data_IF_123221574804
#
_entry.id   IF_123221574804
#
_cell.length_a   1.000
_cell.length_b   1.000
_cell.length_c   1.000
_cell.angle_alpha   90.00
_cell.angle_beta   90.00
_cell.angle_gamma   90.00
#
_symmetry.space_group_name_H-M   'P 1'
#
loop_
_entity.id
_entity.type
_entity.pdbx_description
1 polymer ?
#
# COMPACT_ATOMS: atom_id res chain seq x y z
N UNK A 1 43.75 -11.79 -35.17
CA UNK A 1 43.42 -10.80 -34.38
C UNK A 1 42.40 -10.95 -33.83
N UNK A 2 41.01 -11.24 -34.90
CA UNK A 2 39.55 -10.61 -34.42
C UNK A 2 38.77 -11.38 -33.52
N UNK A 3 39.11 -12.84 -33.42
CA UNK A 3 38.72 -13.65 -32.24
C UNK A 3 38.91 -13.77 -30.76
N UNK A 4 40.12 -13.04 -30.50
CA UNK A 4 41.01 -13.05 -29.01
C UNK A 4 39.93 -11.48 -28.72
N UNK A 5 39.54 -10.38 -29.17
CA UNK A 5 38.56 -9.25 -28.55
C UNK A 5 37.13 -9.54 -27.98
N UNK A 6 37.16 -10.65 -28.88
CA UNK A 6 35.30 -11.46 -28.95
C UNK A 6 35.55 -11.96 -27.82
N UNK A 7 36.62 -12.75 -27.38
CA UNK A 7 36.49 -13.74 -25.81
C UNK A 7 36.32 -12.89 -25.03
N UNK A 8 37.48 -12.00 -25.26
CA UNK A 8 37.79 -11.00 -24.04
C UNK A 8 35.88 -10.16 -23.01
N UNK A 9 35.49 -9.51 -24.50
CA UNK A 9 33.69 -8.80 -23.96
C UNK A 9 33.08 -9.27 -23.54
N UNK A 10 33.03 -11.00 -24.06
CA UNK A 10 32.21 -12.01 -23.04
C UNK A 10 32.53 -12.10 -21.69
N UNK A 11 33.75 -12.47 -21.41
CA UNK A 11 34.05 -13.01 -19.93
C UNK A 11 34.17 -11.57 -19.30
N UNK A 12 34.28 -10.61 -19.93
CA UNK A 12 33.87 -8.96 -19.16
C UNK A 12 32.33 -8.63 -18.39
N UNK A 13 31.36 -9.20 -19.68
CA UNK A 13 30.08 -9.22 -19.57
C UNK A 13 29.13 -10.30 -18.40
N UNK A 14 30.04 -11.23 -18.80
CA UNK A 14 29.75 -12.28 -17.08
C UNK A 14 30.73 -12.03 -16.11
N UNK A 15 31.47 -11.09 -15.83
CA UNK A 15 31.87 -10.75 -14.87
C UNK A 15 30.97 -9.60 -13.73
N UNK A 16 30.39 -8.78 -15.38
CA UNK A 16 29.81 -7.88 -14.54
C UNK A 16 28.17 -8.29 -14.14
N UNK A 17 28.45 -9.27 -14.87
CA UNK A 17 26.56 -9.25 -14.41
C UNK A 17 26.68 -10.90 -12.99
N UNK A 18 27.94 -11.29 -13.12
CA UNK A 18 28.03 -11.65 -11.44
C UNK A 18 28.44 -10.52 -10.36
N UNK A 19 29.03 -10.00 -10.64
CA UNK A 19 28.81 -8.37 -9.68
C UNK A 19 27.53 -7.81 -8.94
N UNK A 20 26.75 -7.59 -10.65
CA UNK A 20 25.37 -7.42 -10.01
C UNK A 20 24.71 -8.02 -9.56
N UNK A 21 24.77 -9.74 -9.33
CA UNK A 21 23.95 -10.21 -8.41
C UNK A 21 24.71 -10.28 -7.10
N UNK A 22 25.52 -9.86 -7.08
CA UNK A 22 26.07 -9.43 -5.31
C UNK A 22 25.48 -8.43 -4.71
N UNK A 23 25.24 -7.48 -4.99
CA UNK A 23 24.51 -6.27 -5.09
C UNK A 23 23.25 -6.34 -4.43
N UNK A 24 22.50 -7.36 -4.65
CA UNK A 24 21.15 -7.42 -4.81
C UNK A 24 20.79 -8.17 -3.42
N UNK A 25 21.67 -8.71 -2.77
CA UNK A 25 21.34 -9.64 -2.03
C UNK A 25 21.86 -8.95 -0.51
N UNK A 26 21.51 -7.55 -0.25
CA UNK A 26 21.45 -6.73 1.25
C UNK A 26 20.24 -7.03 2.02
N UNK A 27 20.48 -7.55 3.03
CA UNK A 27 19.11 -8.02 4.12
C UNK A 27 19.31 -6.58 4.81
N UNK A 28 17.75 -5.94 4.05
CA UNK A 28 17.41 -4.58 5.02
C UNK A 28 16.42 -5.58 6.18
N UNK A 29 17.95 -5.17 7.31
CA UNK A 29 17.42 -5.25 8.91
C UNK A 29 16.20 -3.98 8.87
N UNK A 30 14.96 -3.93 9.11
CA UNK A 30 14.28 -2.89 9.58
C UNK A 30 14.28 -2.81 11.11
N UNK A 31 14.72 -1.10 11.80
CA UNK A 31 14.50 -1.38 13.23
C UNK A 31 13.41 -0.72 13.60
N UNK A 32 12.79 -1.83 14.81
CA UNK A 32 11.62 -1.15 14.97
C UNK A 32 11.58 -0.22 16.06
N UNK A 33 11.44 1.13 16.01
CA UNK A 33 11.46 2.38 16.93
C UNK A 33 10.64 2.14 17.73
N UNK A 34 10.28 1.49 19.36
CA UNK A 34 9.73 1.69 20.35
C UNK A 34 9.74 3.06 21.03
N UNK A 35 8.37 3.47 20.34
CA UNK A 35 7.96 4.66 20.93
C UNK A 35 7.34 4.59 22.17
N UNK A 36 8.00 5.20 23.90
CA UNK A 36 7.40 5.25 24.76
C UNK A 36 6.61 6.14 24.73
N UNK A 37 5.38 5.89 25.49
CA UNK A 37 4.17 6.99 25.68
C UNK A 37 4.51 7.75 27.15
N UNK A 38 4.55 8.76 27.01
CA UNK A 38 4.23 9.22 28.51
C UNK A 38 3.00 9.51 29.12
N UNK A 39 2.22 8.78 30.20
CA UNK A 39 1.06 9.11 30.50
C UNK A 39 1.03 10.42 30.71
N UNK A 40 0.14 11.19 30.80
CA UNK A 40 -0.57 12.76 30.65
C UNK A 40 -2.07 12.27 31.53
N UNK A 41 -1.51 12.85 33.21
CA UNK A 41 -2.40 12.95 33.48
C UNK A 41 -4.20 12.74 33.91
N UNK A 42 -4.33 12.26 35.32
CA UNK A 42 -5.43 12.21 35.97
C UNK A 42 -6.45 13.37 35.73
N UNK A 43 -7.64 12.86 35.45
CA UNK A 43 -8.59 13.93 35.46
C UNK A 43 -10.32 13.55 36.33
N UNK A 44 -10.63 14.34 37.01
CA UNK A 44 -11.56 13.94 38.03
C UNK A 44 -12.72 13.34 38.40
N UNK A 45 -13.23 12.39 37.01
CA UNK A 45 -14.41 12.05 36.30
C UNK A 45 -14.61 10.74 36.18
N UNK A 46 -13.41 9.78 36.55
CA UNK A 46 -13.42 8.23 36.10
C UNK A 46 -13.52 7.50 37.54
N UNK A 47 -14.79 7.09 38.09
CA UNK A 47 -15.03 6.45 38.97
C UNK A 47 -14.12 5.30 38.79
N UNK A 48 -13.76 4.48 40.01
CA UNK A 48 -12.84 3.40 40.67
C UNK A 48 -13.17 1.96 40.17
N UNK A 49 -14.54 2.14 39.63
CA UNK A 49 -14.84 0.72 39.35
C UNK A 49 -15.50 0.22 37.96
N UNK A 50 -14.94 1.65 36.92
CA UNK A 50 -15.28 1.38 35.47
C UNK A 50 -13.91 0.02 35.02
N UNK A 51 -14.58 -1.13 34.72
CA UNK A 51 -13.90 -1.80 34.11
C UNK A 51 -13.91 -1.94 32.50
N UNK A 52 -12.52 -1.23 32.41
CA UNK A 52 -12.28 -0.89 30.93
C UNK A 52 -12.52 -2.48 30.26
N UNK A 53 -13.50 -2.38 29.96
CA UNK A 53 -13.96 -2.86 28.58
C UNK A 53 -12.75 -3.04 27.41
N UNK A 54 -12.24 -4.25 27.46
CA UNK A 54 -11.15 -5.11 26.53
C UNK A 54 -10.65 -3.20 25.43
N UNK A 55 -9.73 -2.84 25.71
CA UNK A 55 -8.67 -2.05 24.56
C UNK A 55 -9.45 -2.63 23.14
N UNK A 56 -9.54 -1.69 22.48
CA UNK A 56 -10.66 -1.75 21.00
C UNK A 56 -9.32 -2.77 20.27
N UNK A 57 -9.20 -3.63 19.57
CA UNK A 57 -8.43 -4.29 18.76
C UNK A 57 -7.37 -3.62 18.08
N UNK A 58 -6.29 -3.48 17.84
CA UNK A 58 -5.68 -2.36 17.43
C UNK A 58 -6.04 -2.19 15.71
N UNK A 59 -5.59 -1.17 15.45
CA UNK A 59 -6.47 -0.45 13.65
C UNK A 59 -5.22 -1.50 13.41
N UNK A 60 -6.34 -2.12 11.98
CA UNK A 60 -5.85 -2.98 11.08
C UNK A 60 -4.91 -1.94 10.36
N UNK A 61 -3.96 -2.67 9.82
CA UNK A 61 -2.95 -1.71 8.83
C UNK A 61 -3.33 -1.93 7.17
N UNK A 62 -3.67 -1.39 6.62
CA UNK A 62 -4.07 -1.45 4.98
C UNK A 62 -3.23 -0.48 4.26
N UNK A 63 -3.34 -1.77 3.27
CA UNK A 63 -2.12 -0.68 2.19
C UNK A 63 -3.03 0.24 1.57
N UNK A 64 -2.54 1.39 1.13
CA UNK A 64 -2.98 2.90 0.55
C UNK A 64 -2.83 2.44 -0.68
N UNK A 65 -3.44 2.52 -1.36
CA UNK A 65 -3.92 3.44 -3.19
C UNK A 65 -4.61 4.43 -3.46
N UNK A 66 -3.38 6.03 -3.57
CA UNK A 66 -3.35 7.18 -3.65
C UNK A 66 -4.07 7.60 -4.98
N UNK A 67 -5.25 8.39 -4.96
CA UNK A 67 -5.55 9.04 -6.28
C UNK A 67 -6.00 10.21 -5.97
N UNK A 68 -5.67 11.17 -7.22
CA UNK A 68 -5.81 12.45 -7.26
C UNK A 68 -7.41 12.67 -6.93
N UNK A 69 -8.51 12.22 -7.42
CA UNK A 69 -9.70 12.31 -8.03
C UNK A 69 -10.94 11.15 -7.46
N UNK A 70 -11.97 11.38 -7.19
CA UNK A 70 -12.71 10.04 -6.16
C UNK A 70 -13.03 9.15 -7.87
N UNK A 71 -12.96 9.59 -9.24
CA UNK A 71 -13.98 8.84 -10.15
C UNK A 71 -13.36 7.21 -10.03
N UNK A 72 -14.27 6.75 -9.75
CA UNK A 72 -14.09 5.32 -10.33
C UNK A 72 -13.47 4.76 -9.66
N UNK A 73 -13.65 4.94 -8.01
CA UNK A 73 -13.61 4.31 -6.90
C UNK A 73 -14.44 4.12 -5.73
N UNK A 74 -15.60 4.67 -5.76
CA UNK A 74 -16.70 4.78 -4.84
C UNK A 74 -16.19 5.12 -3.71
N UNK A 75 -15.55 5.88 -3.66
CA UNK A 75 -14.81 6.05 -2.26
C UNK A 75 -15.84 6.96 -1.37
N UNK A 76 -16.39 6.81 0.06
CA UNK A 76 -17.24 7.32 0.82
C UNK A 76 -18.81 5.68 0.66
N UNK A 77 -18.37 4.51 -0.37
CA UNK A 77 -19.66 4.11 -0.32
C UNK A 77 -19.12 2.83 0.38
N UNK A 78 -19.97 2.60 1.30
CA UNK A 78 -19.59 1.48 2.06
C UNK A 78 -19.68 -0.02 1.69
N UNK A 79 -20.20 -0.17 0.25
CA UNK A 79 -20.24 -1.40 -0.38
C UNK A 79 -19.01 -1.74 -1.03
N UNK A 80 -18.29 -0.33 -1.24
CA UNK A 80 -16.43 -0.78 -1.81
C UNK A 80 -15.72 -0.79 -0.85
N UNK A 81 -15.99 0.19 0.45
CA UNK A 81 -15.14 0.25 1.39
C UNK A 81 -15.07 -1.23 1.84
N UNK A 82 -16.35 -1.84 2.51
CA UNK A 82 -16.57 -3.28 3.12
C UNK A 82 -15.62 -4.39 2.17
N UNK A 83 -15.41 -4.14 0.97
CA UNK A 83 -14.79 -4.90 -0.12
C UNK A 83 -13.19 -4.83 -0.14
N UNK A 84 -13.08 -3.34 -0.46
CA UNK A 84 -11.84 -3.03 -0.68
C UNK A 84 -11.00 -3.64 1.02
N UNK A 85 -11.84 -2.74 2.03
CA UNK A 85 -10.90 -3.84 3.44
C UNK A 85 -10.65 -5.14 3.64
N UNK A 86 -11.70 -5.92 2.88
CA UNK A 86 -11.44 -7.53 2.98
C UNK A 86 -10.76 -8.08 1.79
N UNK A 87 -10.41 -6.99 1.03
CA UNK A 87 -8.66 -7.10 0.21
C UNK A 87 -7.09 -6.51 0.94
N UNK A 88 -7.35 -6.07 2.17
CA UNK A 88 -6.36 -5.67 2.44
C UNK A 88 -6.41 -4.20 2.07
N UNK A 89 -6.87 -3.34 1.28
CA UNK A 89 -5.88 -2.16 0.75
C UNK A 89 -7.53 -0.89 1.16
N UNK A 90 -7.43 0.10 0.68
CA UNK A 90 -7.84 1.29 1.06
C UNK A 90 -7.94 2.71 -0.07
N UNK A 91 -8.90 3.12 -0.50
CA UNK A 91 -8.63 4.52 -1.71
C UNK A 91 -8.04 5.39 -0.56
N UNK A 92 -7.28 6.23 -0.83
CA UNK A 92 -6.94 7.33 -0.16
C UNK A 92 -7.02 8.76 -1.52
N UNK A 93 -7.92 9.30 -0.88
CA UNK A 93 -7.82 11.20 -1.60
C UNK A 93 -6.69 11.81 -1.75
N UNK A 94 -5.98 12.32 -2.58
CA UNK A 94 -4.88 13.14 -1.93
C UNK A 94 -4.45 13.84 -3.16
N UNK A 95 -5.17 14.92 -3.45
CA UNK A 95 -5.39 15.84 -4.50
C UNK A 95 -3.98 16.51 -4.46
N UNK A 96 -3.43 16.74 -5.85
CA UNK A 96 -2.36 17.67 -6.26
C UNK A 96 -1.84 18.78 -4.99
N UNK A 97 -0.55 19.24 -5.11
CA UNK A 97 -0.09 20.74 -4.51
C UNK A 97 -0.65 20.45 -2.91
N UNK A 98 -1.35 20.18 -2.06
CA UNK A 98 -1.56 19.80 -0.57
C UNK A 98 -0.22 19.64 0.14
N UNK A 99 -0.21 20.42 1.24
CA UNK A 99 0.79 20.55 2.01
C UNK A 99 0.94 19.07 2.78
N UNK A 100 2.12 18.51 2.68
CA UNK A 100 1.88 16.52 3.29
C UNK A 100 1.81 15.95 1.74
N UNK A 101 0.78 16.63 0.41
CA UNK A 101 1.28 15.38 -0.09
C UNK A 101 2.16 14.65 -0.67
N UNK A 102 2.26 13.21 -1.32
CA UNK A 102 3.08 13.11 -2.28
C UNK A 102 3.33 13.59 -3.44
N UNK A 103 4.50 13.61 -4.04
CA UNK A 103 4.81 14.19 -5.53
C UNK A 103 4.02 12.73 -6.36
N UNK A 104 3.52 13.34 -7.29
CA UNK A 104 3.06 12.30 -8.63
C UNK A 104 3.70 11.23 -9.14
N UNK A 105 5.47 11.15 -8.68
CA UNK A 105 5.75 10.62 -9.34
C UNK A 105 6.44 9.48 -8.12
N UNK A 106 5.93 9.50 -6.63
CA UNK A 106 6.39 9.19 -5.61
C UNK A 106 4.71 8.16 -5.48
N UNK A 107 3.92 9.20 -5.77
CA UNK A 107 2.39 8.52 -5.86
C UNK A 107 2.60 6.97 -6.73
N UNK A 108 2.87 7.02 -7.87
CA UNK A 108 2.71 6.32 -9.40
C UNK A 108 3.75 4.84 -8.45
N UNK A 109 5.06 5.37 -7.85
CA UNK A 109 5.82 4.15 -7.53
C UNK A 109 5.03 3.45 -6.25
N UNK A 110 4.73 4.21 -5.47
CA UNK A 110 3.57 3.76 -4.63
C UNK A 110 2.87 2.76 -4.92
N UNK A 111 1.91 3.34 -5.20
CA UNK A 111 0.94 2.37 -6.24
C UNK A 111 1.48 1.37 -7.01
N UNK A 112 2.43 1.51 -7.52
CA UNK A 112 2.64 0.31 -8.16
C UNK A 112 3.23 -0.80 -7.20
N UNK A 113 4.08 -0.86 -6.44
CA UNK A 113 3.86 -1.40 -5.48
C UNK A 113 2.72 -1.95 -4.53
N UNK A 114 2.03 -1.10 -4.10
CA UNK A 114 0.51 -1.79 -3.71
C UNK A 114 -0.11 -2.43 -4.47
N UNK A 115 -0.24 -2.63 -6.00
CA UNK A 115 -0.46 -3.11 -6.72
C UNK A 115 -0.11 -3.98 -6.68
N UNK A 116 1.32 -4.28 -7.26
CA UNK A 116 1.97 -5.75 -7.31
C UNK A 116 1.73 -6.85 -5.81
N UNK A 117 1.82 -6.17 -4.86
CA UNK A 117 1.47 -6.75 -3.28
C UNK A 117 0.03 -7.21 -3.60
N UNK A 118 -1.16 -6.61 -4.40
CA UNK A 118 -2.30 -6.54 -4.33
C UNK A 118 -2.60 -8.33 -5.65
N UNK A 119 -1.49 -8.23 -6.60
CA UNK A 119 -1.96 -8.65 -7.72
C UNK A 119 -1.12 -10.31 -6.69
N UNK A 120 -0.43 -10.38 -5.69
CA UNK A 120 0.78 -11.53 -5.19
C UNK A 120 -0.85 -12.23 -4.30
N UNK A 121 -1.33 -11.23 -3.29
CA UNK A 121 -1.92 -11.66 -2.39
C UNK A 121 -3.27 -11.97 -3.00
N UNK A 122 -3.83 -11.45 -4.02
CA UNK A 122 -5.66 -11.56 -4.04
C UNK A 122 -5.20 -12.23 -5.75
N UNK A 123 -4.44 -12.66 -6.30
CA UNK A 123 -4.45 -13.64 -7.63
C UNK A 123 -4.10 -12.52 -8.72
N UNK A 124 -4.16 -12.57 -10.30
CA UNK A 124 -3.91 -11.90 -11.53
C UNK A 124 -5.17 -11.02 -11.86
N UNK A 125 -6.48 -11.60 -11.51
CA UNK A 125 -7.23 -11.20 -11.50
C UNK A 125 -8.18 -10.53 -10.21
N UNK A 126 -7.57 -10.23 -9.87
CA UNK A 126 -7.84 -9.04 -8.44
C UNK A 126 -8.80 -7.35 -9.02
N UNK A 127 -7.66 -7.43 -10.34
CA UNK A 127 -8.71 -6.00 -10.91
C UNK A 127 -10.03 -6.06 -11.59
N UNK A 128 -10.04 -6.99 -12.06
CA UNK A 128 -11.00 -7.42 -13.21
C UNK A 128 -12.63 -7.57 -11.89
N UNK A 129 -12.02 -8.32 -10.79
CA UNK A 129 -13.05 -8.80 -9.71
C UNK A 129 -13.77 -7.53 -8.71
N UNK A 130 -12.68 -6.50 -9.41
CA UNK A 130 -12.89 -5.32 -8.16
C UNK A 130 -13.67 -4.24 -9.08
N UNK A 131 -13.40 -4.09 -10.33
CA UNK A 131 -14.35 -3.30 -11.30
C UNK A 131 -15.41 -4.16 -11.23
N UNK A 132 -15.71 -5.48 -11.43
CA UNK A 132 -16.78 -6.16 -11.67
C UNK A 132 -17.90 -6.06 -10.19
N UNK A 133 -17.22 -5.33 -8.63
CA UNK A 133 -17.55 -5.38 -7.88
C UNK A 133 -18.16 -4.25 -7.78
N UNK A 134 -17.35 -2.47 -8.59
CA UNK A 134 -17.59 -1.20 -8.64
C UNK A 134 -19.02 -1.66 -9.25
N UNK A 135 -19.27 -2.06 -10.27
CA UNK A 135 -20.26 -1.96 -11.16
C UNK A 135 -21.45 -2.56 -10.05
N UNK A 136 -21.84 -3.50 -9.91
CA UNK A 136 -22.16 -4.14 -8.93
C UNK A 136 -23.18 -2.94 -7.49
N UNK A 137 -21.85 -2.51 -7.16
CA UNK A 137 -22.14 -1.52 -6.50
C UNK A 137 -22.98 0.22 -6.64
N UNK A 138 -22.40 0.19 -7.77
CA UNK A 138 -22.79 1.30 -8.41
C UNK A 138 -24.40 1.00 -8.85
N UNK A 139 -25.14 -0.09 -8.93
CA UNK A 139 -26.23 -0.30 -9.55
C UNK A 139 -27.05 -0.19 -8.02
N UNK A 140 -26.55 -1.05 -6.84
CA UNK A 140 -26.88 -1.10 -5.99
C UNK A 140 -27.40 0.31 -5.11
N UNK A 141 -26.77 1.36 -5.40
CA UNK A 141 -26.77 2.24 -4.22
C UNK A 141 -27.10 3.45 -5.35
N UNK A 142 -27.14 3.55 -6.59
CA UNK A 142 -27.61 4.95 -7.22
C UNK A 142 -25.77 5.73 -7.55
N UNK A 143 -25.14 5.34 -7.23
CA UNK A 143 -23.87 5.87 -6.55
C UNK A 143 -22.82 6.02 -8.04
N UNK A 144 -23.35 7.17 -8.94
CA UNK A 144 -22.84 7.44 -10.24
C UNK A 144 -21.51 8.11 -10.59
N UNK A 145 -21.66 9.07 -9.54
CA UNK A 145 -20.67 9.97 -9.57
C UNK A 145 -19.32 9.74 -8.73
N UNK A 146 -19.33 8.57 -7.79
CA UNK A 146 -17.94 7.77 -7.39
C UNK A 146 -17.41 6.98 -8.15
#
# INVERSE_FOLDING_TARGET
>A
MAAALKYMNRKLHLLLLLLCFLFVVQPVCAQKKKSKKKMKGQTTNTSYEAKIKNEPAAPKEYMHLYRTNTRGTLHGNKCMEDYTQRMGFRYVMMPPDQEGSLTATEMRFHNFGVKFALLLKNGPFWHHRLNKKIRKCREKTGDFYG
#
